data_IF_801834575433
#
_entry.id   IF_801834575433
#
_cell.length_a   1.000
_cell.length_b   1.000
_cell.length_c   1.000
_cell.angle_alpha   90.00
_cell.angle_beta   90.00
_cell.angle_gamma   90.00
#
_symmetry.space_group_name_H-M   'P 1'
#
loop_
_entity.id
_entity.type
_entity.pdbx_description
1 polymer ?
#
# COMPACT_ATOMS: atom_id res chain seq x y z
N UNK A 1 85.19 18.68 15.02
CA UNK A 1 84.36 19.29 15.38
C UNK A 1 82.79 19.87 14.78
N UNK A 2 81.93 19.63 15.72
CA UNK A 2 80.70 20.32 15.23
C UNK A 2 79.95 20.44 14.17
N UNK A 3 78.66 19.86 13.73
CA UNK A 3 77.79 20.50 14.15
C UNK A 3 76.32 18.90 13.52
N UNK A 4 75.87 18.40 14.71
CA UNK A 4 74.62 18.08 14.52
C UNK A 4 73.72 18.62 13.93
N UNK A 5 72.93 17.95 12.98
CA UNK A 5 71.59 18.80 12.80
C UNK A 5 70.38 17.52 12.57
N UNK A 6 69.28 18.11 13.33
CA UNK A 6 68.28 17.46 13.82
C UNK A 6 67.35 18.08 12.99
N UNK A 7 66.11 17.31 12.94
CA UNK A 7 64.51 18.16 12.89
C UNK A 7 64.26 18.21 12.17
N UNK A 8 63.07 17.97 11.10
CA UNK A 8 62.05 17.93 11.62
C UNK A 8 61.09 16.91 10.29
N UNK A 9 60.79 15.52 10.36
CA UNK A 9 60.37 14.77 9.07
C UNK A 9 58.55 15.09 9.56
N UNK A 10 57.94 16.19 8.26
CA UNK A 10 56.80 16.86 7.92
C UNK A 10 55.62 15.50 8.08
N UNK A 11 54.98 14.87 9.14
CA UNK A 11 53.98 14.16 8.53
C UNK A 11 52.80 14.66 8.33
N UNK A 12 52.57 14.93 7.22
CA UNK A 12 51.47 15.13 6.88
C UNK A 12 50.24 14.49 7.12
N UNK A 13 49.71 14.64 8.00
CA UNK A 13 47.96 14.06 8.13
C UNK A 13 47.02 14.71 7.24
N UNK A 14 47.17 14.14 6.36
CA UNK A 14 45.98 14.09 5.44
C UNK A 14 44.84 13.61 6.12
N UNK A 15 43.69 14.48 6.82
CA UNK A 15 42.94 14.28 7.36
C UNK A 15 41.82 14.57 6.22
N UNK A 16 41.05 13.24 6.03
CA UNK A 16 39.89 13.66 4.90
C UNK A 16 38.64 14.11 5.07
N UNK A 17 38.62 15.44 5.01
CA UNK A 17 37.37 16.27 5.16
C UNK A 17 36.78 15.44 4.35
N UNK A 18 35.47 14.63 4.85
CA UNK A 18 34.26 14.57 4.12
C UNK A 18 33.59 15.22 4.26
N UNK A 19 32.71 15.80 3.84
CA UNK A 19 31.66 16.50 4.03
C UNK A 19 30.94 16.13 4.62
N UNK A 20 29.78 16.90 5.70
CA UNK A 20 28.91 16.43 6.45
C UNK A 20 28.41 15.54 5.34
N UNK A 21 27.98 14.04 5.51
CA UNK A 21 26.56 13.82 5.37
C UNK A 21 25.17 14.76 5.74
N UNK A 22 25.04 15.70 5.35
CA UNK A 22 23.78 15.73 5.39
C UNK A 22 22.96 14.92 5.28
N UNK A 23 22.44 14.20 6.39
CA UNK A 23 21.14 13.46 6.62
C UNK A 23 20.28 14.09 5.94
N UNK A 24 19.39 14.12 5.39
CA UNK A 24 18.31 14.77 4.39
C UNK A 24 16.96 14.82 5.11
N UNK A 25 16.87 15.19 6.33
CA UNK A 25 15.71 15.15 6.98
C UNK A 25 14.83 16.11 6.71
N UNK A 26 14.08 15.68 5.67
CA UNK A 26 13.39 16.13 4.92
C UNK A 26 12.11 16.07 5.77
N UNK A 27 11.77 17.39 6.95
CA UNK A 27 10.87 16.99 7.35
C UNK A 27 9.73 17.80 6.02
N UNK A 28 8.66 16.43 5.49
CA UNK A 28 8.01 17.20 4.42
C UNK A 28 6.61 16.75 5.18
N UNK A 29 6.03 18.73 5.37
CA UNK A 29 5.13 18.54 5.84
C UNK A 29 3.65 18.21 4.50
N UNK A 30 3.04 17.65 5.32
CA UNK A 30 1.94 17.14 4.47
C UNK A 30 1.05 18.12 3.57
N UNK A 31 0.63 17.26 2.18
CA UNK A 31 -0.25 18.60 1.48
C UNK A 31 -1.65 18.41 2.19
N UNK A 32 -2.32 19.83 2.13
CA UNK A 32 -3.67 19.89 2.72
C UNK A 32 -4.56 18.80 2.12
N UNK A 33 -4.09 18.27 1.28
CA UNK A 33 -4.86 17.20 0.23
C UNK A 33 -4.97 15.64 0.96
N UNK A 34 -3.39 15.47 1.88
CA UNK A 34 -3.10 14.49 2.51
C UNK A 34 -3.63 14.58 3.50
N UNK A 35 -3.93 15.60 4.48
CA UNK A 35 -4.77 15.42 5.63
C UNK A 35 -6.05 15.44 5.91
N UNK A 36 -6.90 15.28 4.77
CA UNK A 36 -8.20 15.59 4.54
C UNK A 36 -8.11 13.85 4.23
N UNK A 37 -7.26 13.60 3.48
CA UNK A 37 -7.67 11.58 2.57
C UNK A 37 -7.33 10.99 3.91
N UNK A 38 -6.27 11.66 5.06
CA UNK A 38 -6.06 10.57 6.17
C UNK A 38 -6.90 10.91 7.08
N UNK A 39 -7.99 11.82 7.53
CA UNK A 39 -9.44 11.93 8.02
C UNK A 39 -10.37 11.07 7.73
N UNK A 40 -10.24 11.09 6.31
CA UNK A 40 -11.18 10.00 5.72
C UNK A 40 -10.95 8.50 6.40
N UNK A 41 -9.68 8.45 5.38
CA UNK A 41 -8.93 6.84 6.28
C UNK A 41 -9.06 6.05 7.74
N UNK A 42 -9.35 7.32 8.36
CA UNK A 42 -9.37 6.84 9.88
C UNK A 42 -10.67 7.02 9.66
N UNK A 43 -12.00 7.78 9.55
CA UNK A 43 -12.90 7.48 10.06
C UNK A 43 -13.34 6.07 9.26
N UNK A 44 -13.25 5.92 7.85
CA UNK A 44 -13.90 4.29 7.32
C UNK A 44 -13.45 3.42 7.78
N UNK A 45 -12.11 3.44 8.32
CA UNK A 45 -11.19 2.49 9.16
C UNK A 45 -12.28 2.32 10.64
N UNK A 46 -12.45 3.75 11.67
CA UNK A 46 -13.02 3.31 12.56
C UNK A 46 -14.71 2.86 12.88
N UNK A 47 -14.94 3.07 11.46
CA UNK A 47 -16.48 2.50 10.78
C UNK A 47 -16.46 1.17 11.17
N UNK A 48 -15.24 0.35 10.12
CA UNK A 48 -15.41 -1.03 10.00
C UNK A 48 -14.87 -1.83 10.90
N UNK A 49 -14.46 -0.91 12.20
CA UNK A 49 -13.92 -1.37 13.24
C UNK A 49 -15.33 -2.23 14.07
N UNK A 50 -15.95 -1.59 14.10
CA UNK A 50 -17.55 -2.40 14.47
C UNK A 50 -17.52 -3.90 14.06
N UNK A 51 -17.48 -3.95 12.67
CA UNK A 51 -17.84 -4.93 11.45
C UNK A 51 -16.66 -6.10 11.78
N UNK A 52 -15.28 -5.46 11.63
CA UNK A 52 -14.53 -6.48 12.41
C UNK A 52 -14.88 -7.24 13.57
N UNK A 53 -14.86 -6.65 14.44
CA UNK A 53 -15.60 -6.84 16.06
C UNK A 53 -16.25 -7.99 15.84
N UNK A 54 -17.76 -7.60 15.26
CA UNK A 54 -18.41 -8.13 15.36
C UNK A 54 -18.56 -10.16 14.36
N UNK A 55 -17.55 -9.56 13.84
CA UNK A 55 -17.07 -11.25 12.64
C UNK A 55 -16.20 -11.48 13.09
N UNK A 56 -15.09 -10.87 13.53
CA UNK A 56 -13.68 -11.64 13.92
C UNK A 56 -13.34 -11.26 15.17
N UNK A 57 -14.54 -11.07 15.81
CA UNK A 57 -13.72 -10.63 17.07
C UNK A 57 -13.06 -12.00 17.90
N UNK A 58 -13.77 -12.59 17.42
CA UNK A 58 -12.99 -14.29 18.09
C UNK A 58 -12.09 -14.89 17.63
N UNK A 59 -11.45 -14.13 16.50
CA UNK A 59 -9.58 -14.24 16.25
C UNK A 59 -8.72 -12.98 16.32
N UNK A 60 -9.22 -12.39 17.09
CA UNK A 60 -8.41 -10.91 17.41
C UNK A 60 -8.90 -11.08 19.19
N UNK A 61 -7.32 -10.66 19.58
CA UNK A 61 -7.02 -10.44 21.08
C UNK A 61 -7.32 -9.21 21.42
N UNK A 62 -6.99 -8.40 20.92
CA UNK A 62 -7.36 -6.92 21.40
C UNK A 62 -7.96 -6.24 19.92
N UNK A 63 -8.86 -6.17 20.08
CA UNK A 63 -9.72 -5.07 18.43
C UNK A 63 -8.92 -3.87 18.51
N UNK A 64 -9.07 -3.36 19.74
CA UNK A 64 -8.31 -1.69 19.36
C UNK A 64 -7.18 -1.33 19.73
N UNK A 65 -6.23 -2.19 19.86
CA UNK A 65 -4.73 -2.75 19.67
C UNK A 65 -4.13 -2.85 18.45
N UNK A 66 -4.83 -4.11 17.80
CA UNK A 66 -4.48 -5.14 16.76
C UNK A 66 -4.66 -3.82 15.33
N UNK A 67 -5.90 -2.97 15.56
CA UNK A 67 -6.72 -1.76 14.89
C UNK A 67 -5.50 -0.41 15.03
N UNK A 68 -5.40 0.06 15.85
CA UNK A 68 -4.17 0.84 16.25
C UNK A 68 -3.05 0.51 15.27
N UNK A 69 -2.35 -0.72 15.97
CA UNK A 69 -1.17 -0.89 15.13
C UNK A 69 -1.67 -1.13 13.19
N UNK A 70 -2.24 -1.79 13.34
CA UNK A 70 -2.86 -1.81 11.53
C UNK A 70 -3.41 -0.31 11.31
N UNK A 71 -4.15 0.89 11.66
CA UNK A 71 -4.94 1.43 11.13
C UNK A 71 -4.44 2.76 11.51
N UNK A 72 -3.46 3.14 12.73
CA UNK A 72 -3.24 4.46 13.02
C UNK A 72 -1.93 4.90 12.69
N UNK A 73 -1.54 6.01 11.75
CA UNK A 73 -0.60 6.02 10.48
C UNK A 73 -0.09 8.00 11.45
N UNK A 74 -0.29 8.40 12.56
CA UNK A 74 0.07 9.26 13.43
C UNK A 74 1.52 9.69 12.43
N UNK A 75 1.62 10.62 12.03
CA UNK A 75 3.14 10.78 11.10
C UNK A 75 4.13 9.64 10.59
N UNK A 76 2.70 8.81 9.62
CA UNK A 76 3.23 8.00 8.67
C UNK A 76 2.72 8.12 7.29
N UNK A 77 2.32 9.13 6.74
CA UNK A 77 1.38 9.78 5.69
C UNK A 77 2.29 9.75 4.38
N UNK A 78 3.33 9.67 4.56
CA UNK A 78 4.34 9.49 2.99
C UNK A 78 3.84 8.32 1.63
N UNK A 79 2.83 7.46 2.17
CA UNK A 79 2.57 6.85 1.36
C UNK A 79 1.19 8.14 0.88
N UNK A 80 0.53 7.91 1.26
CA UNK A 80 -0.61 9.10 1.11
C UNK A 80 -0.30 10.58 0.14
N UNK A 81 1.08 10.80 0.41
CA UNK A 81 1.90 12.10 -0.25
C UNK A 81 2.10 12.02 -1.70
N UNK A 82 2.69 10.21 -1.50
CA UNK A 82 3.28 9.66 -2.74
C UNK A 82 2.55 9.20 -3.69
N UNK A 83 1.03 9.04 -3.10
CA UNK A 83 -0.31 8.61 -4.10
C UNK A 83 -0.18 9.66 -4.59
N UNK A 84 -0.87 10.67 -3.77
CA UNK A 84 -1.21 11.92 -4.11
C UNK A 84 -0.44 12.89 -5.70
N UNK A 85 1.39 12.63 -5.06
CA UNK A 85 2.46 13.59 -6.09
C UNK A 85 1.77 12.37 -7.86
N UNK A 86 1.91 11.27 -7.26
CA UNK A 86 1.65 10.13 -8.33
C UNK A 86 0.00 10.36 -9.44
N UNK A 87 -1.01 10.40 -8.48
CA UNK A 87 -2.74 10.70 -9.22
C UNK A 87 -3.47 11.77 -8.93
N UNK A 88 -3.20 12.36 -8.34
CA UNK A 88 -3.70 13.49 -8.05
C UNK A 88 -4.58 13.15 -7.09
N UNK A 89 -6.05 14.18 -6.40
CA UNK A 89 -6.96 13.78 -5.92
C UNK A 89 -7.16 12.45 -6.19
N UNK A 90 -7.26 11.14 -5.37
CA UNK A 90 -7.81 9.93 -5.27
C UNK A 90 -8.95 9.41 -4.90
N UNK A 91 -8.89 10.40 -4.20
CA UNK A 91 -10.08 10.27 -2.72
C UNK A 91 -11.60 9.18 -3.48
N UNK A 92 -12.07 9.50 -4.79
CA UNK A 92 -12.79 9.20 -5.67
C UNK A 92 -12.50 7.94 -6.01
N UNK A 93 -11.16 7.33 -5.63
CA UNK A 93 -10.79 5.72 -6.24
C UNK A 93 -10.91 5.08 -4.85
N UNK A 94 -11.19 5.57 -3.19
CA UNK A 94 -11.01 4.83 -2.42
C UNK A 94 -12.60 4.04 -2.62
N UNK A 95 -12.41 2.97 -1.84
CA UNK A 95 -13.85 2.29 -1.07
C UNK A 95 -14.40 3.36 -0.14
N UNK A 96 -15.86 2.75 -0.56
CA UNK A 96 -16.65 2.98 0.64
C UNK A 96 -16.72 2.00 1.73
N UNK A 97 -17.51 2.21 2.62
CA UNK A 97 -18.07 1.40 3.62
C UNK A 97 -18.81 0.34 3.04
N UNK A 98 -19.44 0.67 2.27
CA UNK A 98 -20.51 -0.56 1.29
C UNK A 98 -19.94 -1.35 0.49
N UNK A 99 -18.70 -1.03 0.07
CA UNK A 99 -17.71 -1.46 -0.92
C UNK A 99 -16.73 -2.96 -0.05
N UNK A 100 -16.29 -2.09 0.84
CA UNK A 100 -15.29 -2.71 1.46
C UNK A 100 -16.34 -3.89 2.36
N UNK A 101 -17.66 -3.97 3.02
CA UNK A 101 -18.49 -4.76 3.51
C UNK A 101 -18.71 -5.85 2.33
N UNK A 102 -19.07 -5.57 1.24
CA UNK A 102 -19.34 -6.08 0.24
C UNK A 102 -18.05 -7.12 0.05
N UNK A 103 -16.66 -6.51 -0.28
CA UNK A 103 -15.38 -7.60 -0.72
C UNK A 103 -15.50 -8.64 1.02
N UNK A 104 -15.35 -8.17 2.23
CA UNK A 104 -15.33 -8.88 3.40
C UNK A 104 -16.73 -9.98 3.38
N UNK A 105 -17.82 -9.55 3.37
CA UNK A 105 -18.81 -10.66 3.09
C UNK A 105 -18.46 -12.00 2.00
N UNK A 106 -17.73 -11.61 1.21
CA UNK A 106 -17.86 -12.56 0.12
C UNK A 106 -16.65 -13.74 0.45
N UNK A 107 -15.65 -13.29 1.64
CA UNK A 107 -14.65 -13.77 2.34
C UNK A 107 -15.24 -14.85 3.30
N UNK A 108 -16.07 -13.93 4.28
CA UNK A 108 -16.93 -14.43 5.49
C UNK A 108 -17.61 -15.81 4.96
N UNK A 109 -18.78 -15.63 4.16
CA UNK A 109 -19.84 -16.57 3.45
C UNK A 109 -19.03 -17.64 2.53
N UNK A 110 -17.55 -17.38 2.05
CA UNK A 110 -17.12 -18.99 1.79
C UNK A 110 -15.88 -19.37 2.48
N UNK A 111 -16.08 -19.12 4.09
CA UNK A 111 -15.27 -20.05 5.32
C UNK A 111 -14.04 -20.05 4.54
N UNK A 112 -13.02 -19.09 4.16
CA UNK A 112 -11.90 -19.40 3.82
C UNK A 112 -11.52 -19.82 2.86
N UNK A 113 -12.52 -20.17 1.80
CA UNK A 113 -12.48 -20.93 0.81
C UNK A 113 -11.79 -20.34 -0.26
N UNK A 114 -10.63 -19.66 -0.30
CA UNK A 114 -9.67 -19.49 -1.67
C UNK A 114 -10.26 -18.94 -3.20
N UNK A 115 -11.23 -18.52 -3.21
CA UNK A 115 -12.00 -18.00 -4.33
C UNK A 115 -11.52 -16.22 -3.90
N UNK A 116 -10.17 -15.68 -4.50
CA UNK A 116 -9.70 -14.66 -5.02
C UNK A 116 -10.31 -13.84 -5.23
N UNK A 117 -11.89 -13.96 -5.75
CA UNK A 117 -12.92 -13.23 -6.55
C UNK A 117 -13.67 -12.52 -5.68
N UNK A 118 -13.94 -11.13 -6.00
CA UNK A 118 -15.13 -11.06 -5.35
C UNK A 118 -16.98 -11.21 -6.34
N UNK A 119 -17.87 -11.27 -5.65
CA UNK A 119 -19.11 -11.45 -6.21
C UNK A 119 -19.56 -10.63 -7.54
N UNK A 120 -19.73 -11.13 -8.64
CA UNK A 120 -20.44 -10.13 -9.40
C UNK A 120 -20.95 -8.72 -9.36
N UNK A 121 -20.79 -7.50 -9.51
CA UNK A 121 -21.71 -6.62 -8.94
C UNK A 121 -21.56 -5.82 -10.50
N UNK A 122 -21.76 -4.37 -9.90
CA UNK A 122 -22.66 -3.51 -11.33
C UNK A 122 -21.62 -3.30 -12.18
N UNK A 123 -20.46 -2.96 -11.45
CA UNK A 123 -19.31 -2.37 -11.94
C UNK A 123 -18.16 -3.97 -13.05
N UNK A 124 -18.51 -4.96 -12.27
CA UNK A 124 -17.65 -6.16 -12.91
C UNK A 124 -18.52 -7.17 -12.96
N UNK A 125 -19.01 -7.62 -14.14
CA UNK A 125 -19.72 -9.08 -14.27
C UNK A 125 -19.47 -9.03 -15.66
N UNK A 126 -20.49 -10.50 -16.13
CA UNK A 126 -20.10 -10.66 -17.60
C UNK A 126 -20.59 -9.93 -18.77
N UNK A 127 -21.07 -8.96 -18.25
CA UNK A 127 -21.42 -8.10 -19.58
C UNK A 127 -20.40 -6.73 -19.23
N UNK A 128 -20.02 -6.29 -18.01
CA UNK A 128 -18.90 -4.70 -17.75
C UNK A 128 -18.01 -5.85 -17.16
N UNK A 129 -16.85 -5.29 -18.01
CA UNK A 129 -15.64 -5.71 -17.44
C UNK A 129 -14.36 -4.38 -18.14
N UNK A 130 -13.89 -3.36 -17.08
CA UNK A 130 -13.13 -2.79 -17.30
C UNK A 130 -11.98 -2.43 -16.42
N UNK A 131 -10.50 -1.81 -16.46
CA UNK A 131 -9.51 -2.43 -16.51
C UNK A 131 -9.21 -2.07 -14.90
N UNK A 132 -10.40 -1.59 -14.16
CA UNK A 132 -10.32 -1.59 -12.80
C UNK A 132 -10.91 -3.23 -12.02
N UNK A 133 -11.40 -3.81 -13.13
CA UNK A 133 -11.68 -4.79 -12.27
C UNK A 133 -10.74 -6.13 -12.32
N UNK A 134 -9.11 -5.58 -13.37
CA UNK A 134 -8.23 -6.29 -12.64
C UNK A 134 -7.91 -5.94 -11.66
N UNK A 135 -6.92 -7.24 -11.02
CA UNK A 135 -5.86 -7.14 -9.95
C UNK A 135 -5.21 -6.31 -10.00
N UNK A 136 -4.86 -5.19 -8.98
CA UNK A 136 -4.53 -4.20 -8.69
C UNK A 136 -4.61 -3.09 -9.20
N UNK A 137 -5.91 -3.00 -9.59
CA UNK A 137 -6.22 -1.47 -10.33
C UNK A 137 -7.55 -1.12 -9.86
N UNK A 138 -7.97 0.46 -10.03
CA UNK A 138 -9.25 0.69 -9.57
C UNK A 138 -9.39 1.77 -10.66
N UNK A 139 -10.71 2.42 -10.59
CA UNK A 139 -11.51 3.50 -11.56
C UNK A 139 -12.12 4.30 -10.56
N UNK A 140 -11.89 6.01 -10.81
CA UNK A 140 -12.80 6.89 -10.36
C UNK A 140 -14.40 6.58 -10.73
N UNK A 141 -14.96 7.00 -9.54
CA UNK A 141 -16.24 6.93 -9.83
C UNK A 141 -16.80 8.48 -10.00
N UNK A 142 -15.83 9.32 -10.97
CA UNK A 142 -15.86 10.68 -11.39
C UNK A 142 -16.58 11.69 -10.44
N UNK A 143 -17.15 11.58 -9.33
CA UNK A 143 -17.45 12.73 -8.70
C UNK A 143 -16.69 11.91 -6.83
N UNK A 144 -17.21 13.20 -6.11
CA UNK A 144 -16.60 13.29 -4.53
C UNK A 144 -18.10 11.69 -4.25
N UNK A 145 -17.45 10.78 -3.46
CA UNK A 145 -18.33 9.84 -3.08
C UNK A 145 -17.94 9.76 -1.64
N UNK A 146 -19.07 10.07 -0.93
CA UNK A 146 -18.99 10.02 0.61
C UNK A 146 -18.42 8.58 1.00
N UNK A 147 -17.22 8.29 1.54
CA UNK A 147 -16.86 7.48 2.34
C UNK A 147 -17.66 6.02 2.60
N UNK A 148 -18.09 7.35 4.05
CA UNK A 148 -19.25 7.01 5.44
C UNK A 148 -20.16 6.29 5.29
N UNK A 149 -20.95 6.71 4.16
CA UNK A 149 -22.09 6.44 3.81
C UNK A 149 -22.05 5.06 3.51
N UNK A 150 -23.12 4.46 4.35
CA UNK A 150 -23.74 2.82 3.98
C UNK A 150 -24.94 2.58 3.19
N UNK A 151 -24.51 3.13 2.13
CA UNK A 151 -25.74 2.88 1.63
C UNK A 151 -25.26 1.45 0.83
N UNK A 152 -26.68 0.44 0.45
CA UNK A 152 -26.29 -0.25 -0.36
C UNK A 152 -26.12 -0.47 -1.63
N UNK A 153 -25.61 0.42 -1.90
CA UNK A 153 -25.56 1.02 -3.72
C UNK A 153 -23.59 0.98 -3.73
N UNK A 154 -23.19 0.00 -4.09
CA UNK A 154 -21.58 0.42 -4.44
C UNK A 154 -21.59 1.35 -5.52
N UNK A 155 -20.12 2.11 -5.31
CA UNK A 155 -20.69 3.48 -6.59
C UNK A 155 -20.51 2.59 -7.89
N UNK A 156 -20.62 3.44 -8.92
CA UNK A 156 -20.00 3.20 -10.28
C UNK A 156 -18.92 3.66 -10.83
N UNK A 157 -17.96 2.87 -11.12
CA UNK A 157 -16.42 3.26 -11.10
C UNK A 157 -16.01 2.62 -12.68
N UNK A 158 -16.39 3.48 -14.02
CA UNK A 158 -15.76 2.64 -15.09
C UNK A 158 -14.85 3.67 -15.72
N UNK A 159 -14.48 4.55 -15.71
CA UNK A 159 -13.88 5.49 -16.00
C UNK A 159 -12.43 5.97 -15.71
N UNK A 160 -11.59 6.65 -16.13
CA UNK A 160 -9.98 6.47 -16.14
C UNK A 160 -9.00 6.24 -14.66
N UNK A 161 -9.74 4.46 -15.30
CA UNK A 161 -8.94 3.33 -14.59
C UNK A 161 -7.05 3.47 -14.34
N UNK A 162 -6.80 3.40 -13.31
CA UNK A 162 -4.95 3.02 -12.82
C UNK A 162 -4.75 2.02 -12.02
N UNK A 163 -3.34 2.01 -11.92
CA UNK A 163 -2.95 0.90 -10.96
C UNK A 163 -3.02 1.67 -9.66
N UNK A 164 -3.05 0.80 -9.02
CA UNK A 164 -3.84 1.11 -7.19
C UNK A 164 -1.85 2.25 -6.70
N UNK A 165 -1.97 2.78 -5.81
CA UNK A 165 -0.66 3.31 -4.46
C UNK A 165 -0.02 2.37 -3.72
N UNK A 166 1.36 2.40 -3.80
CA UNK A 166 1.39 2.02 -2.15
C UNK A 166 0.67 2.15 -1.15
N UNK A 167 0.62 1.68 -0.21
CA UNK A 167 -0.49 1.06 0.90
C UNK A 167 -1.99 1.36 0.84
N UNK A 168 -1.96 0.73 -0.29
CA UNK A 168 -3.22 0.15 -1.06
C UNK A 168 -3.43 -0.77 -1.80
N UNK A 169 -4.48 -1.26 -1.70
CA UNK A 169 -4.63 -2.79 -2.30
C UNK A 169 -6.20 -2.97 -2.92
N UNK A 170 -5.81 -3.38 -4.34
CA UNK A 170 -7.40 -3.50 -4.89
C UNK A 170 -7.62 -4.69 -5.73
N UNK A 171 -8.67 -5.13 -4.94
CA UNK A 171 -9.39 -6.77 -5.10
C UNK A 171 -9.93 -6.95 -6.54
N UNK A 172 -9.56 -7.69 -7.16
CA UNK A 172 -9.93 -8.29 -8.67
C UNK A 172 -12.03 -8.09 -8.30
N UNK A 173 -12.41 -6.93 -9.79
CA UNK A 173 -13.36 -7.26 -9.46
C UNK A 173 -14.28 -6.07 -8.13
N UNK A 174 -13.67 -5.30 -8.06
CA UNK A 174 -13.88 -4.19 -6.92
C UNK A 174 -14.25 -2.38 -7.44
N UNK A 175 -13.24 -2.47 -8.40
CA UNK A 175 -12.89 -1.29 -9.05
C UNK A 175 -12.70 0.09 -8.10
N UNK A 176 -11.88 -0.41 -7.05
CA UNK A 176 -11.95 0.27 -5.92
C UNK A 176 -10.82 0.48 -4.80
N UNK A 177 -9.76 0.91 -4.41
CA UNK A 177 -8.73 1.38 -3.57
C UNK A 177 -8.85 0.84 -2.19
N UNK A 178 -8.51 -0.31 -1.48
CA UNK A 178 -8.84 -0.16 0.02
C UNK A 178 -7.20 0.10 0.57
N UNK A 179 -7.70 0.73 1.97
CA UNK A 179 -6.35 0.85 2.58
C UNK A 179 -5.16 -0.09 2.93
N UNK A 180 -4.10 -0.42 2.78
CA UNK A 180 -3.53 -1.48 3.26
C UNK A 180 -1.82 -0.70 3.30
N UNK A 181 -0.94 -2.00 3.28
CA UNK A 181 0.38 -1.87 3.81
C UNK A 181 1.63 -2.44 2.93
N UNK A 182 1.10 -2.35 1.82
CA UNK A 182 1.80 -3.43 0.31
C UNK A 182 2.11 -2.13 -0.58
N UNK A 183 3.50 -2.81 -1.07
CA UNK A 183 4.46 -2.25 -1.78
C UNK A 183 3.56 -2.18 -3.32
N UNK A 184 4.02 -1.27 -4.16
CA UNK A 184 4.07 -1.58 -5.57
C UNK A 184 4.22 -2.67 -6.20
N UNK A 185 3.69 -3.88 -6.76
CA UNK A 185 4.37 -5.12 -7.45
C UNK A 185 4.99 -4.34 -8.68
N UNK A 186 6.19 -5.46 -8.95
CA UNK A 186 6.91 -5.18 -10.47
C UNK A 186 6.67 -6.49 -11.17
N UNK A 187 6.37 -5.96 -12.53
CA UNK A 187 6.42 -7.32 -13.91
C UNK A 187 7.76 -8.02 -13.79
N UNK A 188 7.28 -8.79 -13.63
CA UNK A 188 8.21 -10.06 -14.02
C UNK A 188 8.35 -10.38 -15.49
N UNK A 189 9.11 -9.52 -16.39
CA UNK A 189 8.83 -9.63 -17.75
C UNK A 189 8.91 -11.19 -18.56
N UNK A 190 9.46 -11.98 -17.92
CA UNK A 190 9.98 -13.32 -18.36
C UNK A 190 8.40 -14.28 -17.77
N UNK A 191 8.19 -13.86 -16.34
CA UNK A 191 6.50 -14.83 -16.44
C UNK A 191 6.00 -14.27 -16.58
N UNK A 192 5.40 -12.76 -16.92
CA UNK A 192 4.23 -12.05 -16.70
C UNK A 192 3.29 -11.64 -15.42
N UNK A 193 4.43 -11.84 -14.63
CA UNK A 193 3.39 -12.43 -13.40
C UNK A 193 4.26 -10.81 -12.34
N UNK A 194 3.26 -10.50 -11.28
CA UNK A 194 3.35 -8.89 -10.87
C UNK A 194 3.73 -9.61 -9.18
N UNK A 195 5.05 -9.60 -9.02
CA UNK A 195 5.81 -9.78 -7.78
C UNK A 195 5.55 -8.34 -6.95
N UNK A 196 5.31 -8.64 -5.25
CA UNK A 196 5.13 -9.86 -4.72
C UNK A 196 3.70 -10.77 -4.75
N UNK A 197 3.06 -10.30 -5.45
CA UNK A 197 1.14 -10.54 -5.29
C UNK A 197 0.94 -11.64 -6.19
N UNK A 198 2.02 -12.20 -7.26
CA UNK A 198 1.41 -13.77 -7.83
C UNK A 198 0.09 -13.16 -9.05
N UNK A 199 -0.28 -12.13 -9.36
CA UNK A 199 -1.19 -11.94 -10.17
C UNK A 199 -0.83 -11.64 -11.56
N UNK A 200 -1.39 -11.85 -12.71
CA UNK A 200 -1.10 -11.83 -14.03
C UNK A 200 -1.52 -10.64 -14.33
N UNK A 201 -0.77 -10.06 -15.51
CA UNK A 201 -1.50 -8.84 -16.82
C UNK A 201 -2.42 -9.30 -17.45
N UNK A 202 -3.34 -8.87 -17.75
CA UNK A 202 -4.21 -9.20 -18.83
C UNK A 202 -3.01 -9.54 -20.46
N UNK A 203 -3.15 -10.58 -20.89
CA UNK A 203 -2.54 -10.66 -21.85
C UNK A 203 -2.50 -9.87 -23.52
N UNK A 204 -1.74 -9.30 -24.47
CA UNK A 204 -1.90 -8.21 -25.38
C UNK A 204 -2.24 -6.66 -24.86
N UNK A 205 -2.45 -6.42 -23.65
CA UNK A 205 -2.92 -5.30 -23.20
C UNK A 205 -1.51 -4.23 -22.74
N UNK A 206 -1.04 -3.70 -23.85
CA UNK A 206 -0.18 -2.59 -23.71
C UNK A 206 0.45 -1.45 -22.47
N UNK A 207 -1.02 -0.95 -22.60
CA UNK A 207 -1.26 -0.10 -21.42
C UNK A 207 -1.35 -0.32 -19.90
N UNK A 208 -1.44 -2.10 -19.87
CA UNK A 208 -1.80 -2.43 -18.28
C UNK A 208 -0.40 -2.70 -17.98
N UNK A 209 -0.21 -2.21 -16.79
CA UNK A 209 0.55 -2.44 -15.34
C UNK A 209 0.54 -3.17 -14.41
N UNK A 210 1.33 -3.76 -14.22
CA UNK A 210 1.13 -3.85 -12.22
C UNK A 210 1.14 -2.82 -11.26
N UNK A 211 -0.17 -3.04 -10.70
CA UNK A 211 -0.31 -2.13 -9.01
C UNK A 211 -0.06 -2.51 -8.10
N UNK A 212 -0.76 -2.13 -6.49
CA UNK A 212 -0.32 -2.68 -5.75
C UNK A 212 -1.14 -4.31 -5.75
N UNK A 213 -1.31 -4.80 -4.34
CA UNK A 213 -1.57 -6.14 -3.80
C UNK A 213 -3.11 -6.02 -4.45
N UNK A 214 -3.49 -7.40 -4.91
CA UNK A 214 -5.20 -7.39 -5.22
C UNK A 214 -6.15 -8.87 -4.23
N UNK A 215 -4.99 -9.21 -3.60
CA UNK A 215 -5.86 -9.79 -2.01
C UNK A 215 -5.49 -9.50 -0.61
N UNK A 216 -6.42 -9.54 -0.02
CA UNK A 216 -6.35 -9.04 1.75
C UNK A 216 -5.39 -10.70 1.95
N UNK A 217 -4.45 -10.68 2.42
CA UNK A 217 -3.80 -11.99 2.84
C UNK A 217 -3.27 -11.56 4.06
N UNK A 218 -3.54 -12.79 4.91
CA UNK A 218 -2.95 -12.84 6.37
C UNK A 218 -1.36 -13.26 5.68
N UNK A 219 -0.92 -13.69 7.02
CA UNK A 219 0.65 -13.67 7.52
C UNK A 219 0.74 -15.41 6.97
N UNK A 220 0.10 -16.39 6.69
CA UNK A 220 -0.01 -17.11 7.10
C UNK A 220 0.35 -18.24 5.09
N UNK A 221 -0.12 -17.41 4.04
CA UNK A 221 -0.26 -17.84 3.05
C UNK A 221 0.65 -17.09 2.29
N UNK A 222 1.80 -16.44 2.97
CA UNK A 222 2.85 -15.77 2.02
C UNK A 222 3.98 -15.38 2.58
N UNK A 223 5.23 -16.01 2.24
CA UNK A 223 6.64 -15.80 2.89
C UNK A 223 6.89 -14.43 2.30
N UNK A 224 6.35 -13.88 1.53
CA UNK A 224 7.12 -12.16 0.81
C UNK A 224 6.58 -11.21 1.63
N UNK A 225 5.84 -11.25 2.54
CA UNK A 225 5.63 -10.22 3.25
C UNK A 225 6.46 -10.20 4.07
N UNK A 226 7.71 -11.18 4.40
CA UNK A 226 9.13 -10.54 5.17
C UNK A 226 9.94 -10.03 4.07
N UNK A 227 10.78 -9.18 4.88
CA UNK A 227 11.82 -8.42 4.09
C UNK A 227 12.83 -9.45 3.57
N UNK A 228 13.39 -9.59 2.32
CA UNK A 228 14.20 -10.76 2.29
C UNK A 228 15.48 -11.25 3.40
N UNK A 229 15.99 -11.69 3.31
CA UNK A 229 17.31 -12.07 4.49
C UNK A 229 18.18 -10.95 4.29
N UNK A 230 18.92 -10.53 5.26
CA UNK A 230 19.85 -9.45 4.80
C UNK A 230 18.99 -8.14 4.76
N UNK A 231 17.84 -7.89 5.56
CA UNK A 231 17.33 -6.54 5.04
C UNK A 231 16.05 -6.78 6.18
N UNK A 232 15.49 -5.66 6.41
CA UNK A 232 14.67 -5.23 7.57
C UNK A 232 13.16 -4.51 6.94
N UNK A 233 12.03 -3.90 7.67
CA UNK A 233 11.15 -3.31 6.95
C UNK A 233 10.67 -2.65 8.09
N UNK A 234 11.27 -1.40 8.36
CA UNK A 234 11.00 -0.53 9.61
C UNK A 234 9.51 0.10 9.26
N UNK A 235 8.61 0.00 8.21
CA UNK A 235 7.52 0.19 7.54
C UNK A 235 7.43 -0.46 6.69
N UNK A 236 5.84 -1.28 6.64
CA UNK A 236 5.55 -1.76 5.67
C UNK A 236 5.51 -1.54 4.19
N UNK A 237 6.14 -0.29 3.81
CA UNK A 237 6.20 0.66 2.80
C UNK A 237 8.00 0.40 2.38
N UNK A 238 8.76 0.60 3.12
CA UNK A 238 10.11 0.60 3.18
C UNK A 238 11.19 -0.55 3.38
N UNK A 239 11.97 -0.83 2.63
CA UNK A 239 12.91 -1.99 2.58
C UNK A 239 14.41 -1.42 2.68
N UNK A 240 14.60 -1.79 4.10
CA UNK A 240 16.18 -1.14 4.52
C UNK A 240 17.13 -2.33 4.83
N UNK A 241 18.24 -2.52 4.33
CA UNK A 241 19.08 -3.40 4.22
C UNK A 241 19.85 -3.38 5.43
N UNK A 242 20.07 -4.70 6.08
CA UNK A 242 20.57 -4.99 7.72
C UNK A 242 22.15 -4.55 7.62
N UNK A 243 22.56 -4.26 8.77
CA UNK A 243 23.96 -3.80 8.88
C UNK A 243 24.92 -5.12 8.73
N UNK A 244 26.18 -4.85 8.30
CA UNK A 244 27.39 -5.50 8.53
C UNK A 244 27.50 -5.89 10.24
N UNK A 245 27.13 -7.31 10.70
CA UNK A 245 27.09 -8.18 11.88
C UNK A 245 25.69 -8.38 12.51
N UNK A 246 24.52 -8.71 11.49
CA UNK A 246 23.58 -9.25 12.01
C UNK A 246 22.68 -10.11 11.20
#
# INVERSE_FOLDING_TARGET
>A
MRNHVSSLSFLFLLIPFLPPVQCADTTFAPSFYTEEIYKELENLATLLNKDIKAGLGFCIKDVRKDWEEAFDFKGRLDFVDSCVKKKGDFRDRICTAAEIRYYFHGFLEQGGTAANYVKPNKNCNLTSWVSGCEPGWSCSAGKNVDLKKDVKDIPFRTSTCQPCCEGFFCPQGLTCMIRSYCPIAKLNNETGVCDPYTYQIPQGETNHTCGSADIWSGVVNNSDIFCSAGSYCPTTTRKVSCDSGY
#
